data_IF_871480629243
#
_entry.id   IF_871480629243
#
_cell.length_a   1.000
_cell.length_b   1.000
_cell.length_c   1.000
_cell.angle_alpha   90.00
_cell.angle_beta   90.00
_cell.angle_gamma   90.00
#
_symmetry.space_group_name_H-M   'P 1'
#
loop_
_entity.id
_entity.type
_entity.pdbx_description
1 polymer ?
#
# COMPACT_ATOMS: atom_id res chain seq x y z
N UNK A 1 -0.14 -2.15 -11.60
CA UNK A 1 0.71 -2.68 -10.25
C UNK A 1 2.19 -2.34 -10.26
N UNK A 2 3.30 -2.19 -8.98
CA UNK A 2 4.84 -2.24 -9.16
C UNK A 2 5.21 -3.49 -8.37
N UNK A 3 6.03 -4.36 -8.26
CA UNK A 3 6.96 -4.87 -7.67
C UNK A 3 8.24 -4.54 -7.18
N UNK A 4 8.52 -3.91 -6.62
CA UNK A 4 9.84 -3.59 -6.18
C UNK A 4 10.60 -4.93 -5.14
N UNK A 5 11.77 -5.39 -5.97
CA UNK A 5 12.27 -6.61 -5.14
C UNK A 5 13.82 -6.64 -5.51
N UNK A 6 14.76 -6.91 -4.40
CA UNK A 6 15.78 -6.63 -4.59
C UNK A 6 16.49 -6.75 -3.13
N UNK A 7 18.18 -6.55 -2.85
CA UNK A 7 18.68 -6.63 -1.46
C UNK A 7 17.83 -5.88 -0.32
N UNK A 8 18.07 -6.11 0.85
CA UNK A 8 18.08 -4.80 2.24
C UNK A 8 19.20 -3.59 1.51
N UNK A 9 18.58 -2.05 2.04
CA UNK A 9 19.54 -0.83 1.06
C UNK A 9 19.23 -0.32 -0.18
N UNK A 10 18.58 -1.20 -0.86
CA UNK A 10 18.99 -0.65 -1.88
C UNK A 10 17.25 0.35 -2.47
N UNK A 11 17.14 0.46 -1.58
CA UNK A 11 15.88 1.81 -1.88
C UNK A 11 14.69 1.76 -1.99
N UNK A 12 14.36 0.33 -2.05
CA UNK A 12 12.76 0.55 -2.44
C UNK A 12 11.90 0.89 -1.63
N UNK A 13 11.85 1.30 -0.33
CA UNK A 13 10.76 1.41 0.43
C UNK A 13 10.74 3.12 0.40
N UNK A 14 12.01 3.84 -0.01
CA UNK A 14 12.50 5.53 0.04
C UNK A 14 12.14 5.47 -1.18
N UNK A 15 12.14 4.64 -2.67
CA UNK A 15 11.15 5.38 -3.82
C UNK A 15 10.07 5.07 -4.47
N UNK A 16 9.32 4.45 -3.50
CA UNK A 16 7.96 4.83 -3.66
C UNK A 16 7.17 5.70 -2.59
N UNK A 17 8.21 5.65 -1.21
CA UNK A 17 7.44 7.18 -0.84
C UNK A 17 7.95 8.47 -1.39
N UNK A 18 9.06 8.33 -2.20
CA UNK A 18 9.30 9.11 -2.87
C UNK A 18 8.26 9.98 -4.36
N UNK A 19 7.81 8.74 -4.59
CA UNK A 19 7.23 8.77 -5.66
C UNK A 19 5.69 8.91 -5.10
N UNK A 20 5.52 8.80 -3.81
CA UNK A 20 4.00 9.49 -3.50
C UNK A 20 4.08 10.71 -2.99
N UNK A 21 5.29 11.36 -2.80
CA UNK A 21 4.93 12.76 -2.35
C UNK A 21 5.67 13.38 -3.57
N UNK A 22 5.52 12.72 -4.70
CA UNK A 22 5.49 13.79 -6.02
C UNK A 22 4.64 13.89 -6.75
N UNK A 23 3.63 12.48 -6.38
CA UNK A 23 2.29 12.62 -6.60
C UNK A 23 1.09 13.37 -6.15
N UNK A 24 1.20 14.04 -4.74
CA UNK A 24 -0.02 13.87 -3.96
C UNK A 24 0.55 15.20 -3.09
N UNK A 25 -0.35 15.77 -3.27
CA UNK A 25 0.11 17.13 -2.01
C UNK A 25 -0.25 16.46 -0.63
N UNK A 26 0.62 17.27 0.48
CA UNK A 26 0.62 16.81 1.57
C UNK A 26 -0.80 16.24 2.90
N UNK A 27 -1.63 17.33 2.04
CA UNK A 27 -2.96 17.45 2.40
C UNK A 27 -3.79 16.07 1.71
N UNK A 28 -3.69 15.47 0.47
CA UNK A 28 -3.75 14.17 -0.07
C UNK A 28 -3.42 13.40 0.16
N UNK A 29 -2.21 13.18 0.73
CA UNK A 29 -1.14 11.74 0.97
C UNK A 29 -1.86 11.17 2.15
N UNK A 30 -2.93 11.93 2.90
CA UNK A 30 -3.67 10.97 4.00
C UNK A 30 -4.74 10.04 3.76
N UNK A 31 -5.29 11.14 2.70
CA UNK A 31 -7.14 10.04 1.65
C UNK A 31 -6.20 9.23 0.67
N UNK A 32 -5.00 9.09 -0.18
CA UNK A 32 -4.92 8.81 -1.18
C UNK A 32 -3.79 7.42 -1.03
N UNK A 33 -2.64 7.47 0.08
CA UNK A 33 -1.85 6.74 0.18
C UNK A 33 -2.27 5.84 1.34
N UNK A 34 -2.15 4.13 0.92
CA UNK A 34 -2.22 3.31 2.63
C UNK A 34 -0.89 2.71 2.57
N UNK A 35 -0.48 2.87 3.58
CA UNK A 35 0.68 2.07 3.96
C UNK A 35 0.69 1.08 4.64
N UNK A 36 1.05 -0.22 4.42
CA UNK A 36 0.80 -1.43 4.84
C UNK A 36 2.39 -2.35 4.87
N UNK A 37 2.67 -2.37 6.52
CA UNK A 37 3.76 -3.54 6.51
C UNK A 37 3.07 -4.87 6.82
N UNK A 38 3.52 -5.65 6.03
CA UNK A 38 3.20 -7.01 5.88
C UNK A 38 3.64 -8.02 6.96
N UNK A 39 4.75 -7.61 7.17
CA UNK A 39 5.38 -8.39 8.65
C UNK A 39 4.73 -8.36 9.74
N UNK A 40 4.34 -7.14 10.23
CA UNK A 40 3.47 -6.65 11.35
C UNK A 40 2.39 -7.59 11.43
N UNK A 41 2.25 -9.15 12.54
CA UNK A 41 1.20 -9.72 13.44
C UNK A 41 -0.42 -9.50 13.29
N UNK A 42 -0.73 -8.89 12.29
CA UNK A 42 -2.07 -8.07 11.86
C UNK A 42 -2.40 -9.16 10.80
N UNK A 43 -3.00 -9.91 11.51
CA UNK A 43 -3.47 -11.26 10.25
C UNK A 43 -4.25 -10.70 9.18
N UNK A 44 -4.37 -12.05 8.66
CA UNK A 44 -4.26 -12.21 6.68
C UNK A 44 -6.04 -10.97 7.09
N UNK A 45 -6.71 -11.34 7.58
CA UNK A 45 -8.50 -10.80 7.51
C UNK A 45 -8.17 -9.75 7.62
N UNK A 46 -7.66 -8.17 8.66
CA UNK A 46 -7.32 -7.15 8.71
C UNK A 46 -6.62 -6.33 7.55
N UNK A 47 -5.39 -6.84 7.14
CA UNK A 47 -4.92 -6.13 5.90
C UNK A 47 -5.83 -6.45 4.67
N UNK A 48 -6.89 -7.59 4.75
CA UNK A 48 -7.93 -7.13 3.25
C UNK A 48 -8.57 -6.19 3.59
N UNK A 49 -9.72 -5.97 4.62
CA UNK A 49 -10.62 -5.18 5.04
C UNK A 49 -9.87 -3.95 5.41
N UNK A 50 -8.58 -3.35 5.52
CA UNK A 50 -8.47 -2.36 5.80
C UNK A 50 -8.19 -2.05 4.18
N UNK A 51 -7.66 -2.49 3.23
CA UNK A 51 -7.38 -2.79 1.69
C UNK A 51 -8.48 -2.15 1.38
N UNK A 52 -10.14 -2.91 1.41
CA UNK A 52 -11.15 -2.71 0.79
C UNK A 52 -12.19 -1.35 1.53
N UNK A 53 -11.94 -0.92 2.70
CA UNK A 53 -12.37 -0.03 3.09
C UNK A 53 -11.58 1.09 2.41
N UNK A 54 -10.27 1.33 2.52
CA UNK A 54 -9.30 2.60 1.86
C UNK A 54 -10.28 2.63 0.57
N UNK A 55 -9.82 1.15 -0.52
CA UNK A 55 -10.35 1.69 -1.58
C UNK A 55 -11.89 1.93 -2.07
N UNK A 56 -13.20 1.38 -0.68
CA UNK A 56 -14.33 1.63 -1.55
C UNK A 56 -14.31 3.43 -0.53
N UNK A 57 -13.60 4.10 -0.08
CA UNK A 57 -14.09 5.14 0.94
C UNK A 57 -13.37 6.58 -0.38
N UNK A 58 -14.30 7.31 -0.77
CA UNK A 58 -14.69 8.23 -2.05
C UNK A 58 -13.80 8.93 -1.34
N UNK A 59 -12.98 10.19 -1.75
CA UNK A 59 -11.48 10.79 -1.56
C UNK A 59 -12.19 11.88 -1.99
N UNK A 60 -12.49 12.81 -1.11
CA UNK A 60 -13.42 14.72 -1.08
C UNK A 60 -13.25 15.09 -2.14
N UNK A 61 -11.41 14.79 -2.17
CA UNK A 61 -10.73 16.31 -3.29
C UNK A 61 -10.16 15.04 -4.43
N UNK A 62 -10.53 15.71 -5.65
CA UNK A 62 -9.67 15.05 -7.00
C UNK A 62 -9.85 13.76 -7.48
N UNK A 63 -9.76 13.60 -8.58
CA UNK A 63 -9.95 12.08 -9.78
C UNK A 63 -8.91 11.36 -9.54
N UNK A 64 -8.06 11.19 -8.06
CA UNK A 64 -6.92 10.63 -8.34
C UNK A 64 -6.84 9.08 -8.13
N UNK A 65 -5.55 8.30 -8.26
CA UNK A 65 -5.48 7.12 -8.24
C UNK A 65 -5.21 6.75 -7.21
N UNK A 66 -5.65 6.03 -6.12
CA UNK A 66 -5.37 6.02 -4.93
C UNK A 66 -4.01 4.74 -4.76
N UNK A 67 -3.04 5.03 -4.33
CA UNK A 67 -1.87 3.93 -3.78
C UNK A 67 -1.55 3.45 -2.36
N UNK A 68 -1.18 2.03 -2.69
CA UNK A 68 -1.43 1.34 -1.74
C UNK A 68 0.15 0.94 -1.68
N UNK A 69 0.58 0.63 -0.87
CA UNK A 69 2.07 0.10 -0.79
C UNK A 69 2.06 -0.91 0.66
N UNK A 70 2.69 -1.99 -0.02
CA UNK A 70 2.65 -3.20 0.82
C UNK A 70 4.30 -3.59 1.03
N UNK A 71 4.67 -2.76 2.14
CA UNK A 71 6.05 -3.25 2.43
C UNK A 71 6.30 -4.82 2.78
N UNK A 72 7.44 -5.44 2.84
CA UNK A 72 7.74 -6.69 2.94
C UNK A 72 6.59 -7.40 2.68
N UNK A 73 6.47 -7.30 1.56
CA UNK A 73 4.89 -8.84 1.12
C UNK A 73 5.35 -10.02 0.69
N UNK A 74 6.63 -9.94 1.15
CA UNK A 74 6.86 -11.50 0.83
C UNK A 74 6.76 -11.87 2.26
N UNK A 75 6.89 -11.68 3.24
CA UNK A 75 5.97 -12.23 4.80
C UNK A 75 4.64 -12.11 4.49
N UNK A 76 3.99 -11.87 3.43
CA UNK A 76 2.47 -12.22 3.22
C UNK A 76 2.11 -13.97 2.80
N UNK A 77 1.26 -14.32 3.54
CA UNK A 77 0.60 -16.09 3.35
C UNK A 77 0.23 -15.57 1.70
N UNK A 78 0.39 -17.38 1.43
CA UNK A 78 -0.35 -17.60 -0.24
C UNK A 78 -1.64 -16.82 0.21
N UNK A 79 -2.85 -16.95 1.24
CA UNK A 79 -4.06 -16.84 1.25
C UNK A 79 -4.15 -15.33 1.37
N UNK A 80 -3.31 -14.29 1.96
CA UNK A 80 -3.57 -13.11 1.31
C UNK A 80 -3.41 -12.19 -0.05
N UNK A 81 -2.19 -13.23 -0.50
CA UNK A 81 -2.13 -13.15 -1.84
C UNK A 81 -2.93 -13.54 -2.42
N UNK A 82 -3.76 -14.30 -2.42
CA UNK A 82 -4.95 -14.40 -3.20
C UNK A 82 -6.14 -13.80 -2.92
N UNK A 83 -6.07 -13.34 -1.73
CA UNK A 83 -7.43 -12.78 -1.20
C UNK A 83 -7.19 -10.94 -1.73
N UNK A 84 -6.01 -10.32 -2.25
CA UNK A 84 -5.62 -9.15 -3.24
C UNK A 84 -5.60 -9.34 -4.61
N UNK A 85 -6.35 -10.77 -5.02
CA UNK A 85 -5.99 -10.99 -6.55
C UNK A 85 -7.50 -10.31 -6.90
N UNK A 86 -8.32 -10.47 -6.39
CA UNK A 86 -9.92 -10.30 -6.37
C UNK A 86 -10.59 -8.34 -6.65
#
# INVERSE_FOLDING_TARGET
HLLFYGPAGTGKTSTILALAKQMYTPSEMRGCVLELNASDDRGIGIVRDEIQTFVSTQTLHKKGIKLIILDEADAMTNDAQNALRR
#
